data_IF_683797902665
#
_entry.id   IF_683797902665
#
_cell.length_a   1.000
_cell.length_b   1.000
_cell.length_c   1.000
_cell.angle_alpha   90.00
_cell.angle_beta   90.00
_cell.angle_gamma   90.00
#
_symmetry.space_group_name_H-M   'P 1'
#
loop_
_entity.id
_entity.type
_entity.pdbx_description
1 polymer ?
#
# COMPACT_ATOMS: atom_id res chain seq x y z
N UNK A 1 -11.09 32.10 10.18
CA UNK A 1 -11.63 31.76 9.47
C UNK A 1 -10.36 30.40 9.59
N UNK A 2 -11.36 29.16 9.91
CA UNK A 2 -10.00 28.38 9.17
C UNK A 2 -10.70 27.23 9.09
N UNK A 3 -10.21 27.17 7.64
CA UNK A 3 -10.52 25.80 6.43
C UNK A 3 -10.76 24.47 6.79
N UNK A 4 -11.81 24.04 7.48
CA UNK A 4 -11.64 22.65 8.00
C UNK A 4 -12.82 21.83 6.82
N UNK A 5 -11.96 22.06 5.53
CA UNK A 5 -12.63 21.10 4.32
C UNK A 5 -11.79 20.12 4.05
N UNK A 6 -10.67 19.39 4.25
CA UNK A 6 -9.33 18.93 3.62
C UNK A 6 -9.25 17.72 4.36
N UNK A 7 -9.59 17.53 5.52
CA UNK A 7 -9.22 16.16 6.30
C UNK A 7 -10.45 14.97 6.08
N UNK A 8 -11.56 15.71 6.12
CA UNK A 8 -13.12 14.76 5.50
C UNK A 8 -12.46 13.70 4.58
N UNK A 9 -11.79 13.64 3.74
CA UNK A 9 -11.23 12.77 2.12
C UNK A 9 -10.06 12.38 2.37
N UNK A 10 -9.31 12.49 4.03
CA UNK A 10 -8.21 11.55 3.99
C UNK A 10 -8.54 10.39 3.80
N UNK A 11 -8.61 9.50 3.05
CA UNK A 11 -8.56 7.88 3.11
C UNK A 11 -6.98 7.78 2.56
N UNK A 12 -6.94 6.17 3.70
CA UNK A 12 -5.40 5.44 3.84
C UNK A 12 -5.33 4.50 2.30
N UNK A 13 -4.40 5.29 1.42
CA UNK A 13 -4.37 5.03 0.15
C UNK A 13 -3.61 3.49 0.11
N UNK A 14 -3.24 3.13 1.45
CA UNK A 14 -2.24 2.13 0.89
C UNK A 14 -0.94 1.78 2.72
N UNK A 15 -0.14 0.87 2.59
CA UNK A 15 0.66 0.79 3.83
C UNK A 15 1.66 0.59 2.71
N UNK A 16 3.02 1.30 3.41
CA UNK A 16 4.33 1.10 2.85
C UNK A 16 4.91 -0.30 2.79
N UNK A 17 5.34 -0.78 1.83
CA UNK A 17 5.92 -2.03 1.60
C UNK A 17 7.77 -1.87 1.33
N UNK A 18 8.33 -2.51 1.96
CA UNK A 18 9.79 -2.88 1.48
C UNK A 18 10.14 -3.95 1.20
N UNK A 19 10.56 -4.16 -0.65
CA UNK A 19 11.52 -5.03 -1.12
C UNK A 19 12.26 -4.89 -1.65
N UNK A 20 13.35 -5.72 -1.97
CA UNK A 20 14.19 -5.92 -2.31
C UNK A 20 14.62 -5.62 -3.14
N UNK A 21 13.89 -6.49 -4.17
CA UNK A 21 13.37 -6.29 -5.73
C UNK A 21 12.91 -5.72 -6.38
N UNK A 22 12.51 -4.51 -5.74
CA UNK A 22 11.20 -3.72 -6.48
C UNK A 22 11.70 -3.25 -7.87
N UNK A 23 12.97 -2.97 -8.41
CA UNK A 23 12.81 -2.60 -9.91
C UNK A 23 13.13 -3.92 -10.51
N UNK A 24 12.47 -5.57 -10.16
CA UNK A 24 11.67 -6.17 -11.32
C UNK A 24 9.79 -6.30 -11.31
N UNK A 25 9.50 -5.15 -10.54
CA UNK A 25 7.90 -4.97 -10.47
C UNK A 25 8.00 -3.84 -11.71
N UNK A 26 6.66 -3.96 -12.37
CA UNK A 26 6.12 -3.41 -13.49
C UNK A 26 4.92 -2.39 -12.79
N UNK A 27 4.99 -1.47 -12.96
CA UNK A 27 4.04 -0.15 -12.64
C UNK A 27 2.63 -1.01 -13.32
N UNK A 28 1.88 -0.61 -12.28
CA UNK A 28 0.04 -1.04 -12.14
C UNK A 28 -0.09 -3.04 -12.32
N UNK A 29 1.02 -3.52 -12.26
CA UNK A 29 0.84 -4.68 -11.79
C UNK A 29 0.03 -5.24 -10.37
N UNK A 30 -0.61 -5.91 -10.67
CA UNK A 30 -1.30 -6.36 -9.69
C UNK A 30 -0.96 -7.53 -8.92
N UNK A 31 -0.45 -7.71 -7.39
CA UNK A 31 0.45 -8.44 -6.33
C UNK A 31 -0.02 -8.89 -4.98
N UNK A 32 -0.45 -9.84 -5.10
CA UNK A 32 -0.23 -10.57 -3.78
C UNK A 32 0.79 -10.38 -2.80
N UNK A 33 0.96 -9.76 -1.54
CA UNK A 33 2.01 -9.30 -0.80
C UNK A 33 1.63 -10.42 0.24
N UNK A 34 2.93 -11.21 0.92
CA UNK A 34 2.97 -11.27 2.30
C UNK A 34 4.62 -11.23 3.04
N UNK A 35 4.01 -10.61 4.33
CA UNK A 35 5.20 -10.37 4.84
C UNK A 35 4.78 -9.69 6.33
N UNK A 36 5.97 -9.71 6.91
CA UNK A 36 5.61 -8.93 8.68
C UNK A 36 5.55 -7.41 8.42
N UNK A 37 4.44 -6.87 9.52
CA UNK A 37 4.13 -5.69 9.99
C UNK A 37 5.11 -5.08 10.90
N UNK A 38 5.89 -4.03 10.89
CA UNK A 38 6.73 -3.41 11.22
C UNK A 38 6.09 -2.25 11.68
N UNK A 39 6.66 -2.00 12.67
CA UNK A 39 6.35 0.08 13.33
C UNK A 39 7.68 0.19 13.55
N UNK A 40 7.34 1.52 13.08
CA UNK A 40 8.76 2.43 12.96
C UNK A 40 8.57 3.36 14.34
N UNK A 41 7.59 3.70 15.00
CA UNK A 41 7.67 3.90 16.06
C UNK A 41 5.78 5.04 15.88
N UNK A 42 5.20 5.14 17.11
CA UNK A 42 3.94 5.82 16.70
C UNK A 42 3.48 6.72 15.36
N UNK A 43 4.49 7.29 15.02
CA UNK A 43 4.33 8.61 13.75
C UNK A 43 4.54 8.10 12.53
N UNK A 44 5.46 6.79 12.54
CA UNK A 44 5.49 6.48 10.61
C UNK A 44 4.74 5.52 10.08
N UNK A 45 3.43 5.36 11.05
CA UNK A 45 2.66 4.39 10.49
C UNK A 45 3.12 3.09 10.63
N UNK A 46 2.17 2.06 9.92
CA UNK A 46 2.78 0.56 9.68
C UNK A 46 4.00 0.64 8.31
N UNK A 47 4.48 -0.53 8.81
CA UNK A 47 5.37 -0.72 6.94
C UNK A 47 5.51 -2.28 7.15
N UNK A 48 5.29 -3.19 6.06
CA UNK A 48 5.39 -4.33 5.85
C UNK A 48 6.45 -4.57 5.12
N UNK A 49 7.42 -5.49 5.88
CA UNK A 49 8.56 -6.13 5.55
C UNK A 49 8.75 -7.14 4.30
N UNK A 50 8.62 -7.28 2.92
CA UNK A 50 7.99 -8.15 2.27
C UNK A 50 8.65 -9.83 2.52
N UNK A 51 8.31 -10.61 2.59
CA UNK A 51 8.89 -11.93 2.75
C UNK A 51 8.56 -12.63 1.30
N UNK A 52 7.41 -12.71 0.58
CA UNK A 52 6.77 -13.20 -0.71
C UNK A 52 6.41 -12.13 -1.74
N UNK A 53 6.05 -12.28 -2.87
CA UNK A 53 5.40 -11.47 -4.05
C UNK A 53 5.21 -12.44 -5.27
N UNK A 54 3.35 -12.61 -5.31
CA UNK A 54 2.89 -13.40 -6.31
C UNK A 54 2.56 -12.51 -7.07
N UNK A 55 2.75 -12.43 -8.33
CA UNK A 55 1.47 -12.03 -9.43
C UNK A 55 0.56 -12.43 -9.32
N UNK A 56 -0.72 -12.12 -9.61
CA UNK A 56 -2.10 -12.16 -9.51
C UNK A 56 -2.71 -11.12 -10.59
N UNK A 57 -3.41 -11.75 -11.60
CA UNK A 57 -4.38 -11.59 -12.30
C UNK A 57 -5.47 -9.83 -11.53
N UNK A 58 -5.86 -9.06 -12.22
CA UNK A 58 -6.22 -7.75 -12.14
C UNK A 58 -7.65 -8.66 -10.99
N UNK A 59 -7.92 -8.49 -9.65
CA UNK A 59 -9.19 -8.81 -9.26
C UNK A 59 -10.58 -8.62 -9.69
N UNK A 60 -11.51 -8.87 -10.15
CA UNK A 60 -12.58 -8.86 -10.54
C UNK A 60 -13.36 -7.58 -9.81
N UNK A 61 -13.38 -7.31 -8.46
CA UNK A 61 -13.62 -6.10 -7.79
C UNK A 61 -12.68 -5.03 -7.50
N UNK A 62 -12.10 -4.65 -8.91
CA UNK A 62 -10.59 -3.50 -8.84
C UNK A 62 -11.09 -2.20 -8.59
N UNK A 63 -12.52 -2.12 -8.76
CA UNK A 63 -12.86 -0.81 -8.61
C UNK A 63 -13.14 -0.34 -7.35
N UNK A 64 -12.85 -0.92 -6.45
CA UNK A 64 -12.68 -0.79 -4.72
C UNK A 64 -11.28 -0.08 -4.47
N UNK A 65 -10.27 -0.49 -5.26
CA UNK A 65 -8.86 -0.23 -5.16
C UNK A 65 -8.70 0.94 -6.00
N UNK A 66 -8.59 2.35 -5.81
CA UNK A 66 -8.18 3.47 -6.17
C UNK A 66 -6.97 3.66 -7.14
N UNK A 67 -6.87 4.07 -8.11
CA UNK A 67 -5.60 3.82 -9.02
C UNK A 67 -4.49 4.87 -8.24
#
# INVERSE_FOLDING_TARGET
MVVSCCAADTEVIGIRSIYKDTPLIANGQWLEVKGKLQFEGVEQGPIIIVESLNPIDKPEESYIYRD
#
